data_IF_146460863904
#
_entry.id   IF_146460863904
#
_cell.length_a   1.000
_cell.length_b   1.000
_cell.length_c   1.000
_cell.angle_alpha   90.00
_cell.angle_beta   90.00
_cell.angle_gamma   90.00
#
_symmetry.space_group_name_H-M   'P 1'
#
loop_
_entity.id
_entity.type
_entity.pdbx_description
1 polymer ?
#
# COMPACT_ATOMS: atom_id res chain seq x y z
N UNK A 1 16.30 21.30 -2.44
CA UNK A 1 16.23 20.22 -3.33
C UNK A 1 14.70 19.54 -2.77
N UNK A 2 13.90 18.89 -2.99
CA UNK A 2 12.86 18.48 -2.40
C UNK A 2 14.10 17.20 -1.36
N UNK A 3 13.73 17.00 -0.38
CA UNK A 3 14.38 15.92 -0.08
C UNK A 3 13.57 14.56 -0.32
N UNK A 4 14.48 13.49 -0.81
CA UNK A 4 14.62 12.11 -1.61
C UNK A 4 13.97 11.34 -0.79
N UNK A 5 12.68 11.29 -0.74
CA UNK A 5 12.03 10.38 0.30
C UNK A 5 11.92 9.02 -0.52
N UNK A 6 12.22 8.39 0.21
CA UNK A 6 12.30 6.46 -0.46
C UNK A 6 10.71 6.16 -1.15
N UNK A 7 10.85 5.85 -2.05
CA UNK A 7 9.32 5.61 -2.13
C UNK A 7 9.46 3.49 -1.68
N UNK A 8 7.96 3.76 -1.49
CA UNK A 8 7.60 2.60 -0.61
C UNK A 8 6.23 2.26 -1.74
N UNK A 9 6.40 1.35 -2.34
CA UNK A 9 5.03 0.33 -3.16
C UNK A 9 4.83 -0.32 -2.04
N UNK A 10 2.94 -0.03 -2.17
CA UNK A 10 2.03 -0.84 -0.62
C UNK A 10 1.87 -2.00 -1.82
N UNK A 11 1.48 -3.24 -1.66
CA UNK A 11 0.71 -3.84 -2.97
C UNK A 11 -0.29 -4.74 -2.07
N UNK A 12 -1.64 -4.78 -2.40
CA UNK A 12 -3.08 -5.30 -1.02
C UNK A 12 -4.09 -5.51 -2.35
N UNK A 13 -4.57 -6.74 -1.38
CA UNK A 13 -5.94 -6.77 -2.01
C UNK A 13 -5.93 -8.03 -2.27
N UNK A 14 -6.13 -8.27 -3.47
CA UNK A 14 -6.12 -9.63 -4.51
C UNK A 14 -7.30 -11.01 -4.65
N UNK A 15 -7.09 -11.91 -5.35
CA UNK A 15 -7.96 -12.91 -5.47
C UNK A 15 -8.36 -13.77 -4.35
N UNK A 16 -8.58 -13.29 -3.15
CA UNK A 16 -8.01 -13.69 -2.13
C UNK A 16 -9.09 -13.94 -1.00
N UNK A 17 -10.16 -14.98 -0.47
CA UNK A 17 -11.09 -14.87 0.79
C UNK A 17 -10.81 -13.64 1.71
N UNK A 18 -9.21 -13.65 1.73
CA UNK A 18 -8.43 -12.22 3.24
C UNK A 18 -8.44 -10.76 2.42
N UNK A 19 -9.05 -10.70 0.98
CA UNK A 19 -8.59 -9.74 0.03
C UNK A 19 -9.21 -7.70 1.57
N UNK A 20 -10.49 -8.21 1.98
CA UNK A 20 -10.18 -6.93 2.67
C UNK A 20 -9.68 -6.97 4.19
N UNK A 21 -9.12 -7.69 4.33
CA UNK A 21 -8.00 -7.85 5.50
C UNK A 21 -6.72 -7.64 5.19
N UNK A 22 -6.18 -7.61 3.79
CA UNK A 22 -5.03 -7.06 2.98
C UNK A 22 -5.52 -5.39 2.60
N UNK A 23 -6.89 -4.77 2.53
CA UNK A 23 -6.76 -3.71 2.13
C UNK A 23 -6.79 -2.97 3.77
N UNK A 24 -7.31 -3.72 4.71
CA UNK A 24 -7.09 -3.15 6.27
C UNK A 24 -5.90 -2.92 6.52
N UNK A 25 -4.72 -4.14 6.43
CA UNK A 25 -3.20 -3.78 6.71
C UNK A 25 -2.59 -2.90 5.65
N UNK A 26 -2.87 -2.62 4.36
CA UNK A 26 -2.24 -1.86 3.73
C UNK A 26 -2.54 -0.19 4.18
N UNK A 27 -3.67 -0.12 4.85
CA UNK A 27 -4.39 1.39 4.90
C UNK A 27 -3.86 1.87 6.30
N UNK A 28 -3.51 0.19 7.72
CA UNK A 28 -2.71 0.80 8.48
C UNK A 28 -1.50 0.87 8.37
N UNK A 29 -0.98 0.38 7.20
CA UNK A 29 0.84 0.17 7.16
C UNK A 29 1.11 2.22 6.40
N UNK A 30 0.32 1.88 5.63
CA UNK A 30 0.71 3.57 4.53
C UNK A 30 0.27 4.60 6.26
N UNK A 31 -0.87 4.53 6.86
CA UNK A 31 -0.58 5.77 7.89
C UNK A 31 0.46 5.47 9.35
N UNK A 32 1.10 4.42 9.11
CA UNK A 32 2.22 4.50 10.19
C UNK A 32 3.45 4.78 9.36
N UNK A 33 3.68 4.81 8.16
CA UNK A 33 4.98 5.01 7.09
C UNK A 33 5.30 6.61 7.67
N UNK A 34 6.12 7.00 8.29
CA UNK A 34 6.78 8.58 8.69
C UNK A 34 6.78 9.29 7.14
N UNK A 35 5.45 10.23 7.21
CA UNK A 35 5.85 11.16 6.16
C UNK A 35 6.83 11.91 5.49
N UNK A 36 8.14 12.33 6.69
CA UNK A 36 9.09 13.02 6.37
C UNK A 36 10.31 12.16 5.75
N UNK A 37 10.12 10.78 5.75
CA UNK A 37 11.35 9.61 5.28
C UNK A 37 10.65 9.21 4.09
N UNK A 38 9.42 8.62 4.00
CA UNK A 38 8.74 7.45 3.19
C UNK A 38 7.63 8.12 2.25
N UNK A 39 7.59 8.17 0.91
CA UNK A 39 6.35 8.25 -0.48
C UNK A 39 5.59 6.76 -0.74
N UNK A 40 4.72 6.91 0.05
CA UNK A 40 3.75 5.03 0.14
C UNK A 40 3.17 5.26 -1.49
N UNK A 41 3.48 4.65 -2.35
CA UNK A 41 2.69 4.19 -3.58
C UNK A 41 1.57 2.93 -3.14
N UNK A 42 0.46 3.22 -3.54
CA UNK A 42 -0.46 1.80 -3.06
C UNK A 42 -0.70 1.27 -4.57
N UNK A 43 -0.68 0.01 -4.30
CA UNK A 43 -0.86 -0.80 -5.84
C UNK A 43 -1.75 -1.81 -4.88
N UNK A 44 -2.82 -1.63 -5.89
CA UNK A 44 -4.22 -2.58 -5.49
C UNK A 44 -4.42 -3.47 -6.74
N UNK A 45 -4.47 -4.62 -6.21
CA UNK A 45 -5.52 -5.59 -6.92
C UNK A 45 -6.48 -6.11 -6.26
N UNK A 46 -7.55 -5.78 -7.19
CA UNK A 46 -8.84 -6.34 -7.43
C UNK A 46 -8.83 -7.70 -6.97
N UNK A 47 -10.54 -8.07 -6.79
CA UNK A 47 -10.86 -9.48 -6.49
C UNK A 47 -10.54 -10.86 -7.71
N UNK A 48 -10.96 -9.61 -8.77
CA UNK A 48 -10.90 -10.16 -10.08
C UNK A 48 -9.10 -10.36 -10.72
N UNK A 49 -8.15 -9.97 -9.56
CA UNK A 49 -6.91 -9.91 -9.69
C UNK A 49 -6.68 -8.96 -10.91
N UNK A 50 -7.10 -8.00 -11.14
CA UNK A 50 -6.94 -6.90 -12.29
C UNK A 50 -6.20 -5.77 -11.65
N UNK A 51 -4.45 -5.22 -11.68
CA UNK A 51 -3.98 -4.61 -11.06
C UNK A 51 -3.97 -2.97 -11.66
#
# INVERSE_FOLDING_TARGET
>A
MAANRLRIAVLFGGRSAEHDVSMLSATNVMRALAPAKYDAVPIFVSREGKW
#
